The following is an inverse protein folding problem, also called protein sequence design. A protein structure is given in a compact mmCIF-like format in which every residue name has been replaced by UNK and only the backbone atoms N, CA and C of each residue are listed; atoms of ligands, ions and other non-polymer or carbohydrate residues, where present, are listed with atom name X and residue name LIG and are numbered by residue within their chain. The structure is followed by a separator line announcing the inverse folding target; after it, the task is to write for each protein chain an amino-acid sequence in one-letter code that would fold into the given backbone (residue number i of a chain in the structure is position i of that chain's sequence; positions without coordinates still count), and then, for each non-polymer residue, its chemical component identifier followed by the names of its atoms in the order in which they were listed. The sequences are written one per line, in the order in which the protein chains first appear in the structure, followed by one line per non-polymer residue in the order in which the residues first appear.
data_IF_875834658325
#
_entry.id   IF_875834658325
#
_cell.length_a   1.000
_cell.length_b   1.000
_cell.length_c   1.000
_cell.angle_alpha   90.00
_cell.angle_beta   90.00
_cell.angle_gamma   90.00
#
_symmetry.space_group_name_H-M   'P 1'
#
loop_
_entity.id
_entity.type
_entity.pdbx_description
1 polymer ?
#
# COMPACT_ATOMS: atom_id res chain seq x y z
N UNK A 1 28.68 0.92 39.82
CA UNK A 1 28.34 -0.89 38.47
C UNK A 1 27.38 0.25 38.03
N UNK A 2 28.04 0.41 36.62
CA UNK A 2 27.31 1.26 35.49
C UNK A 2 26.39 0.39 34.57
N UNK A 3 25.22 1.04 34.65
CA UNK A 3 24.19 0.66 33.61
C UNK A 3 24.41 1.48 32.21
N UNK A 4 24.61 1.05 31.25
CA UNK A 4 24.83 1.36 30.09
C UNK A 4 23.88 0.78 29.57
N UNK A 5 22.80 1.16 28.92
CA UNK A 5 21.77 1.35 28.20
C UNK A 5 21.12 1.54 27.43
N UNK A 6 21.87 2.94 26.97
CA UNK A 6 20.76 3.90 25.80
C UNK A 6 20.77 3.41 24.71
N UNK A 7 19.90 2.66 24.11
CA UNK A 7 19.45 2.13 22.71
C UNK A 7 18.95 3.69 22.46
N UNK A 8 20.05 4.31 21.65
CA UNK A 8 19.84 5.52 20.89
C UNK A 8 18.44 5.31 19.89
N UNK A 9 17.10 5.86 20.22
CA UNK A 9 16.36 6.32 19.71
C UNK A 9 16.99 7.10 18.30
N UNK A 10 16.92 7.09 17.31
CA UNK A 10 17.31 8.03 16.66
C UNK A 10 15.82 8.66 15.94
N UNK A 11 15.88 9.83 16.91
CA UNK A 11 14.86 10.59 16.32
C UNK A 11 14.50 11.07 15.15
N UNK A 12 13.36 10.32 14.72
CA UNK A 12 12.90 10.97 13.51
C UNK A 12 12.49 9.91 11.99
N UNK A 13 13.33 8.67 12.15
CA UNK A 13 13.48 7.72 11.48
C UNK A 13 12.12 6.76 11.04
N UNK A 14 11.45 6.51 9.83
CA UNK A 14 10.50 5.66 9.57
C UNK A 14 10.97 4.72 9.95
N UNK A 15 10.34 3.84 10.21
CA UNK A 15 10.18 2.72 10.65
C UNK A 15 10.52 1.65 9.86
N UNK A 16 11.42 0.49 9.45
CA UNK A 16 11.57 -0.49 8.06
C UNK A 16 10.05 -1.03 7.65
N UNK A 17 8.98 -1.33 8.36
CA UNK A 17 7.83 -1.46 7.61
C UNK A 17 6.87 -0.38 7.24
N UNK A 18 7.58 1.16 7.79
CA UNK A 18 6.65 2.03 7.17
C UNK A 18 7.58 2.38 6.14
N UNK A 19 8.82 2.08 5.36
CA UNK A 19 9.76 2.69 4.54
C UNK A 19 9.20 1.76 3.49
N UNK A 20 8.61 0.45 3.74
CA UNK A 20 8.52 -0.79 3.21
C UNK A 20 7.33 -0.36 2.04
N UNK A 21 6.34 0.00 3.33
CA UNK A 21 4.61 0.45 2.59
C UNK A 21 5.00 1.68 1.80
N UNK A 22 5.68 2.39 1.65
CA UNK A 22 6.10 3.80 0.92
C UNK A 22 6.85 3.27 -0.05
N UNK A 23 7.87 2.21 -0.40
CA UNK A 23 8.54 1.70 -1.74
C UNK A 23 7.36 0.95 -2.27
N UNK A 24 6.75 0.21 -1.48
CA UNK A 24 5.46 0.05 -2.39
C UNK A 24 4.70 0.52 -2.91
N UNK A 25 4.12 1.45 -2.47
CA UNK A 25 3.36 2.51 -3.02
C UNK A 25 4.22 3.50 -3.97
N UNK A 26 4.90 3.53 -3.70
CA UNK A 26 6.06 4.28 -4.87
C UNK A 26 6.08 3.55 -6.28
N UNK A 27 6.57 2.21 -6.10
CA UNK A 27 6.35 1.13 -7.22
C UNK A 27 4.49 1.20 -7.69
N UNK A 28 4.08 0.80 -6.77
CA UNK A 28 2.27 0.98 -7.51
C UNK A 28 1.81 1.75 -8.08
N UNK A 29 1.83 3.22 -7.26
CA UNK A 29 1.56 3.94 -7.52
C UNK A 29 1.99 4.63 -9.21
N UNK A 30 3.58 4.38 -9.42
CA UNK A 30 4.19 4.80 -10.66
C UNK A 30 3.76 3.61 -11.74
N UNK A 31 2.97 2.48 -11.38
CA UNK A 31 2.35 1.13 -12.17
C UNK A 31 1.36 1.62 -12.54
N UNK A 32 0.24 2.15 -11.87
CA UNK A 32 -1.18 3.17 -12.39
C UNK A 32 -0.46 3.78 -13.14
N UNK A 33 -0.21 4.72 -13.22
CA UNK A 33 0.52 5.99 -14.36
C UNK A 33 1.00 4.96 -15.37
N UNK A 34 1.86 4.36 -15.04
CA UNK A 34 2.67 3.69 -16.48
C UNK A 34 2.23 2.82 -17.28
N UNK A 35 1.29 1.94 -16.67
CA UNK A 35 0.54 1.02 -16.82
C UNK A 35 -0.44 0.64 -16.45
N UNK A 36 -1.73 1.67 -16.82
CA UNK A 36 -3.34 2.00 -16.53
C UNK A 36 -4.01 0.68 -16.77
N UNK A 37 -3.38 -0.10 -17.48
CA UNK A 37 -4.46 -1.00 -18.50
C UNK A 37 -4.52 -2.49 -17.62
N UNK A 38 -3.17 -2.46 -16.58
CA UNK A 38 -2.87 -3.44 -15.92
C UNK A 38 -3.91 -3.77 -14.53
N UNK A 39 -4.75 -2.06 -14.23
CA UNK A 39 -5.47 -1.99 -13.34
C UNK A 39 -6.54 -1.91 -13.81
N UNK A 40 -7.25 -1.36 -14.43
CA UNK A 40 -8.22 -1.09 -15.67
C UNK A 40 -9.32 -2.32 -14.99
N UNK A 41 -9.29 -3.40 -15.70
CA UNK A 41 -9.13 -5.09 -15.36
C UNK A 41 -9.54 -5.11 -14.22
N UNK A 42 -9.36 -4.83 -12.95
CA UNK A 42 -9.59 -4.98 -11.85
C UNK A 42 -10.71 -3.85 -11.36
N UNK A 43 -10.77 -2.87 -11.49
CA UNK A 43 -11.90 -2.13 -11.24
C UNK A 43 -13.09 -2.43 -11.55
N UNK A 44 -14.19 -2.59 -11.09
CA UNK A 44 -15.45 -3.34 -10.91
C UNK A 44 -16.09 -2.12 -11.97
N UNK A 45 -16.92 -3.54 -12.51
CA UNK A 45 -17.57 -3.69 -14.73
C UNK A 45 -18.23 -2.10 -14.07
N UNK A 46 -19.12 -1.82 -12.78
CA UNK A 46 -20.37 -0.63 -12.95
C UNK A 46 -19.60 0.60 -12.50
N UNK A 47 -18.13 0.67 -12.26
CA UNK A 47 -17.67 1.97 -11.78
C UNK A 47 -17.72 2.99 -13.18
N UNK A 48 -18.13 4.05 -13.09
CA UNK A 48 -17.59 5.04 -14.64
C UNK A 48 -15.99 5.11 -14.73
N UNK A 49 -15.41 5.78 -15.53
CA UNK A 49 -14.29 6.28 -15.30
C UNK A 49 -13.12 5.43 -15.16
N UNK A 50 -13.07 4.30 -15.08
CA UNK A 50 -12.35 3.62 -14.52
C UNK A 50 -10.58 3.81 -14.89
N UNK A 51 -10.55 4.23 -16.06
CA UNK A 51 -8.85 5.06 -15.97
C UNK A 51 -8.72 5.94 -14.94
N UNK A 52 -9.90 7.11 -14.63
CA UNK A 52 -9.44 8.12 -14.20
C UNK A 52 -9.25 7.66 -12.25
N UNK A 53 -9.77 6.78 -12.24
CA UNK A 53 -10.28 6.04 -10.76
C UNK A 53 -8.19 5.06 -10.67
N UNK A 54 -8.16 4.75 -11.93
CA UNK A 54 -6.95 4.06 -11.75
C UNK A 54 -5.41 5.02 -11.47
N UNK A 55 -5.75 6.10 -12.04
CA UNK A 55 -4.55 7.31 -11.99
C UNK A 55 -5.02 7.80 -10.81
N UNK A 56 -6.06 8.44 -10.19
CA UNK A 56 -6.31 9.03 -8.81
C UNK A 56 -5.69 7.80 -8.10
N UNK A 57 -5.83 6.88 -7.90
CA UNK A 57 -5.67 6.09 -6.89
C UNK A 57 -3.95 5.47 -7.16
N UNK A 58 -2.86 5.63 -8.53
CA UNK A 58 -1.81 5.96 -8.13
C UNK A 58 -1.55 7.20 -7.55
N UNK A 59 -1.82 8.22 -7.85
CA UNK A 59 -1.58 9.81 -7.31
C UNK A 59 -1.75 9.57 -5.88
N UNK A 60 -2.94 8.89 -5.04
CA UNK A 60 -3.24 8.75 -3.60
C UNK A 60 -1.89 8.05 -3.42
N UNK A 61 -1.44 6.93 -4.01
CA UNK A 61 -0.48 5.75 -2.99
C UNK A 61 1.14 7.04 -3.31
N UNK A 62 1.52 8.04 -4.34
CA UNK A 62 2.80 8.29 -4.48
C UNK A 62 2.69 9.65 -3.19
N UNK A 63 1.71 10.03 -3.24
CA UNK A 63 1.31 11.51 -2.09
C UNK A 63 1.63 10.66 -1.13
N UNK A 64 1.02 9.07 -0.49
CA UNK A 64 0.94 8.44 0.69
C UNK A 64 2.52 7.95 0.86
N UNK A 65 3.12 7.78 -0.14
CA UNK A 65 4.53 7.41 -0.12
C UNK A 65 5.41 8.45 0.61
N UNK A 66 5.48 9.55 -0.88
CA UNK A 66 5.97 11.22 0.11
C UNK A 66 5.79 11.36 1.50
N UNK A 67 4.41 11.37 1.93
CA UNK A 67 4.16 12.13 2.98
C UNK A 67 4.63 11.13 4.31
N UNK A 68 4.64 10.11 4.09
CA UNK A 68 5.31 8.18 4.92
C UNK A 68 6.97 8.85 5.29
N UNK A 69 7.51 9.65 4.54
CA UNK A 69 8.96 9.97 4.44
C UNK A 69 9.10 11.31 5.24
N UNK A 70 7.82 12.29 4.89
CA UNK A 70 8.39 13.01 5.87
C UNK A 70 7.86 13.46 7.33
N UNK A 71 8.51 13.88 8.37
CA UNK A 71 8.30 13.59 9.96
C UNK A 71 6.29 14.43 10.13
N UNK A 72 6.70 15.76 9.27
CA UNK A 72 5.33 16.41 9.49
C UNK A 72 3.87 15.54 9.15
N UNK A 73 4.28 15.28 8.14
CA UNK A 73 3.02 14.55 7.41
C UNK A 73 2.93 13.24 7.52
N UNK A 74 3.56 12.25 8.20
CA UNK A 74 3.49 11.05 8.37
C UNK A 74 2.45 10.22 8.88
N UNK A 75 1.65 11.47 10.29
CA UNK A 75 0.74 10.70 10.85
C UNK A 75 -0.37 10.73 9.75
N UNK A 76 -0.49 11.90 9.01
CA UNK A 76 -1.85 12.08 8.24
C UNK A 76 -1.48 11.00 7.09
N UNK A 77 -0.52 10.42 6.58
CA UNK A 77 -0.52 9.97 5.62
C UNK A 77 -0.45 8.20 5.26
N UNK A 78 0.02 8.14 6.70
CA UNK A 78 -0.29 6.73 7.80
C UNK A 78 -1.54 6.29 7.73
N UNK A 79 -2.51 7.42 8.67
CA UNK A 79 -4.00 7.11 8.46
C UNK A 79 -4.81 6.90 6.80
N UNK A 80 -4.61 7.74 6.30
CA UNK A 80 -4.75 7.91 4.80
C UNK A 80 -4.30 6.72 3.96
N UNK A 81 -2.83 5.93 4.32
CA UNK A 81 -2.46 4.81 3.39
C UNK A 81 -3.37 3.57 4.31
N UNK A 82 -3.25 3.43 5.21
CA UNK A 82 -4.62 2.41 6.11
C UNK A 82 -5.67 2.07 5.31
N UNK A 83 -6.61 3.72 5.46
CA UNK A 83 -7.83 3.32 5.01
C UNK A 83 -8.00 3.27 3.67
N UNK A 84 -6.50 3.38 2.70
CA UNK A 84 -6.29 3.37 1.21
C UNK A 84 -6.30 1.70 0.93
N UNK A 85 -5.56 1.08 1.74
CA UNK A 85 -5.21 -0.38 1.51
C UNK A 85 -6.90 -1.03 2.08
N UNK A 86 -7.45 -0.56 3.01
CA UNK A 86 -8.69 -1.05 3.17
C UNK A 86 -9.53 -1.11 2.28
N UNK A 87 -9.67 0.04 1.51
CA UNK A 87 -10.92 0.52 0.61
C UNK A 87 -10.59 -0.05 -0.64
N UNK A 88 -8.90 -0.46 -1.34
CA UNK A 88 -8.75 -1.16 -2.32
C UNK A 88 -8.71 -3.04 -2.51
N UNK A 89 -9.25 -3.22 -0.84
CA UNK A 89 -9.09 -4.52 -0.80
C UNK A 89 -10.36 -5.77 -1.20
N UNK A 90 -11.18 -5.11 -1.64
CA UNK A 90 -12.52 -6.06 -2.61
C UNK A 90 -11.66 -6.00 -3.45
N UNK A 91 -11.37 -5.35 -4.40
CA UNK A 91 -10.59 -4.91 -6.04
C UNK A 91 -9.53 -6.05 -5.96
N UNK A 92 -8.88 -6.15 -4.88
CA UNK A 92 -7.24 -7.11 -4.63
C UNK A 92 -8.06 -8.64 -4.87
N UNK A 93 -9.37 -8.77 -3.84
CA UNK A 93 -10.16 -10.23 -3.99
C UNK A 93 -10.70 -10.37 -5.15
N UNK A 94 -11.82 -9.40 -5.98
CA UNK A 94 -11.82 -9.60 -7.27
C UNK A 94 -10.73 -9.60 -8.55
N UNK A 95 -10.04 -9.32 -7.98
CA UNK A 95 -8.45 -9.66 -8.93
C UNK A 95 -8.22 -11.32 -9.05
N UNK A 96 -8.46 -11.60 -7.72
CA UNK A 96 -7.35 -12.62 -6.99
C UNK A 96 -8.65 -13.75 -7.95
N UNK A 97 -10.15 -13.45 -7.38
CA UNK A 97 -11.11 -14.50 -8.26
C UNK A 97 -10.81 -14.55 -9.26
N UNK A 98 -10.51 -13.23 -10.00
CA UNK A 98 -10.82 -13.30 -11.74
C UNK A 98 -9.54 -14.24 -12.22
N UNK A 99 -7.88 -13.77 -11.39
CA UNK A 99 -6.95 -14.70 -12.07
C UNK A 99 -7.01 -16.13 -11.81
N UNK A 100 -7.77 -17.02 -10.41
CA UNK A 100 -7.72 -18.23 -10.28
C UNK A 100 -8.48 -18.93 -11.24
N UNK A 101 -9.93 -17.99 -11.51
CA UNK A 101 -11.18 -18.77 -12.66
C UNK A 101 -10.29 -18.74 -14.27
N UNK A 102 -9.53 -17.72 -14.75
CA UNK A 102 -8.43 -17.67 -15.74
C UNK A 102 -7.68 -18.49 -15.99
N UNK A 103 -8.26 -20.01 -17.54
CA UNK A 103 -7.49 -20.37 -17.87
C UNK A 103 -6.17 -19.45 -18.64
N UNK A 104 -5.79 -18.64 -18.42
CA UNK A 104 -4.79 -18.10 -19.43
C UNK A 104 -3.39 -17.39 -18.09
N UNK A 105 -4.26 -18.07 -17.08
CA UNK A 105 -3.34 -17.62 -15.75
C UNK A 105 -2.27 -18.42 -15.13
N UNK A 106 -1.21 -18.33 -15.36
CA UNK A 106 -0.05 -19.19 -14.77
C UNK A 106 -0.10 -19.77 -13.24
N UNK A 107 0.71 -20.61 -13.00
CA UNK A 107 0.42 -20.75 -11.33
C UNK A 107 1.27 -19.64 -11.10
N UNK A 108 2.47 -19.06 -11.26
CA UNK A 108 2.89 -18.02 -10.57
C UNK A 108 2.02 -16.83 -10.33
N UNK A 109 0.96 -16.55 -11.61
CA UNK A 109 0.15 -15.53 -11.15
C UNK A 109 -0.65 -15.88 -10.29
N UNK A 110 -1.28 -17.39 -10.04
CA UNK A 110 -2.20 -17.66 -9.19
C UNK A 110 -1.59 -17.51 -7.69
N UNK A 111 -0.38 -18.27 -7.39
CA UNK A 111 0.37 -17.82 -6.35
C UNK A 111 0.33 -16.31 -5.91
N UNK A 112 0.91 -15.49 -6.72
CA UNK A 112 1.20 -13.96 -6.35
C UNK A 112 -0.21 -13.27 -6.04
N UNK A 113 -1.30 -13.16 -6.63
CA UNK A 113 -2.15 -13.02 -6.24
C UNK A 113 -2.77 -13.50 -4.86
N UNK A 114 -2.85 -14.22 -4.56
CA UNK A 114 -3.76 -15.25 -3.56
C UNK A 114 -2.72 -14.90 -2.05
N UNK A 115 -1.04 -14.83 -2.20
CA UNK A 115 -0.01 -14.34 -1.10
C UNK A 115 -0.46 -12.98 -1.22
N UNK A 116 -1.08 -12.29 -1.89
CA UNK A 116 -1.34 -10.31 -1.70
C UNK A 116 -2.34 -10.24 -0.57
N UNK A 117 -3.11 -11.08 -1.10
CA UNK A 117 -4.01 -10.93 -0.19
C UNK A 117 -3.70 -10.81 1.82
N UNK A 118 -3.44 -11.88 2.42
CA UNK A 118 -2.29 -11.91 3.40
C UNK A 118 -1.46 -10.54 3.87
N UNK A 119 -0.66 -10.14 2.80
CA UNK A 119 0.40 -9.66 2.57
C UNK A 119 -0.22 -7.81 3.43
N UNK A 120 -1.61 -7.93 2.60
CA UNK A 120 -2.59 -6.52 2.98
C UNK A 120 -2.24 -6.18 4.39
N UNK A 121 -2.38 -7.08 5.53
CA UNK A 121 -2.49 -7.23 7.00
C UNK A 121 -1.60 -6.05 7.60
N UNK A 122 -0.25 -7.06 7.30
CA UNK A 122 1.09 -6.28 7.82
C UNK A 122 1.12 -4.52 7.35
N UNK A 123 0.38 -4.29 5.70
CA UNK A 123 0.66 -2.96 5.24
C UNK A 123 -0.47 -1.61 5.56
N UNK A 124 -1.48 -2.71 6.45
CA UNK A 124 -2.35 -1.96 6.79
C UNK A 124 -2.06 -1.47 8.54
N UNK A 125 -1.10 -2.32 9.11
CA UNK A 125 -0.62 -2.44 10.28
C UNK A 125 0.44 -1.25 10.39
N UNK A 126 0.98 -1.36 8.98
CA UNK A 126 2.35 -0.41 8.66
C UNK A 126 1.98 0.77 8.69
N UNK A 127 0.93 1.18 7.90
CA UNK A 127 0.53 2.27 8.09
C UNK A 127 -0.48 3.30 9.09
N UNK A 128 -0.90 2.08 10.17
CA UNK A 128 -1.46 2.55 11.61
C UNK A 128 -0.64 2.91 12.62
N UNK A 129 0.74 1.95 12.43
CA UNK A 129 2.06 2.36 13.18
C UNK A 129 2.17 3.65 12.83
N UNK A 130 2.54 4.22 11.74
CA UNK A 130 2.41 5.68 11.43
C UNK A 130 1.93 6.72 11.49
N UNK A 131 0.62 6.54 11.64
CA UNK A 131 -0.32 7.31 12.61
C UNK A 131 -0.02 7.49 14.24
N UNK A 132 -0.26 6.38 14.57
CA UNK A 132 0.25 6.44 16.02
C UNK A 132 1.39 6.53 16.49
N UNK A 133 2.47 6.39 15.89
CA UNK A 133 3.86 6.92 16.74
C UNK A 133 4.36 8.28 16.63
N UNK A 134 3.89 9.00 15.45
CA UNK A 134 4.05 10.22 14.87
C UNK A 134 3.16 11.26 15.70
N UNK A 135 2.28 10.91 17.12
CA UNK A 135 1.70 11.52 18.03
C UNK A 135 1.99 11.38 19.37
N UNK A 136 3.51 11.31 19.68
CA UNK A 136 4.34 11.09 21.08
C UNK A 136 5.59 12.28 20.76
#
# INVERSE_FOLDING_TARGET
MARAGGSGRVAGGASADVVALAALFTMSGSLHGLRPELFERIVPRGLPGRRGLVYASGAAELLCAAGLMVPRTRRRSGLISAALLVAIFPANVQMAVDVLRSRRSTSAMKVAVVARLPLQWPLVRAGWRAYRSAGN
#
